data_IF_245143682112
#
_entry.id   IF_245143682112
#
_cell.length_a   1.000
_cell.length_b   1.000
_cell.length_c   1.000
_cell.angle_alpha   90.00
_cell.angle_beta   90.00
_cell.angle_gamma   90.00
#
_symmetry.space_group_name_H-M   'P 1'
#
loop_
_entity.id
_entity.type
_entity.pdbx_description
1 polymer ?
#
# COMPACT_ATOMS: atom_id res chain seq x y z
N UNK A 1 20.48 -0.77 -1.70
CA UNK A 1 21.92 -0.76 -2.37
C UNK A 1 23.09 -0.15 -1.46
N UNK A 2 22.77 0.80 -0.53
CA UNK A 2 23.40 1.61 0.05
C UNK A 2 23.80 0.70 1.66
N UNK A 3 23.15 0.05 2.06
CA UNK A 3 23.43 -0.92 3.26
C UNK A 3 24.81 -1.88 2.93
N UNK A 4 24.50 -2.80 1.52
CA UNK A 4 24.83 -3.97 0.93
C UNK A 4 26.83 -3.57 1.08
N UNK A 5 26.57 -2.03 0.22
CA UNK A 5 28.20 -1.94 -0.22
C UNK A 5 28.78 -1.57 1.45
N UNK A 6 28.21 -1.43 2.78
CA UNK A 6 29.10 -0.77 3.90
C UNK A 6 28.68 -2.26 4.57
N UNK A 7 27.97 -2.91 4.35
CA UNK A 7 28.78 -4.45 4.87
C UNK A 7 30.13 -4.73 3.97
N UNK A 8 30.20 -4.72 2.97
CA UNK A 8 31.29 -5.65 1.76
C UNK A 8 32.71 -4.18 1.95
N UNK A 9 32.91 -3.81 3.23
CA UNK A 9 33.95 -2.71 3.59
C UNK A 9 34.36 -1.86 2.36
N UNK A 10 33.62 -1.21 1.65
CA UNK A 10 33.85 -0.35 0.16
C UNK A 10 33.48 0.94 0.65
N UNK A 11 33.51 1.89 -0.37
CA UNK A 11 33.29 3.47 -0.34
C UNK A 11 31.97 3.98 1.20
N UNK A 12 32.01 3.99 2.25
CA UNK A 12 30.95 4.50 3.33
C UNK A 12 30.27 5.33 3.09
N UNK A 13 30.26 6.19 1.37
CA UNK A 13 29.82 7.64 1.28
C UNK A 13 28.25 7.07 0.63
N UNK A 14 27.19 8.10 1.00
CA UNK A 14 26.13 8.04 0.49
C UNK A 14 26.38 8.47 -1.30
N UNK A 15 25.76 7.39 -1.78
CA UNK A 15 25.97 7.80 -3.55
C UNK A 15 23.69 7.52 -3.64
N UNK A 16 23.93 8.77 -4.24
CA UNK A 16 22.29 8.59 -4.80
C UNK A 16 22.82 8.39 -6.54
N UNK A 17 21.72 7.42 -6.54
CA UNK A 17 21.84 7.02 -8.06
C UNK A 17 21.48 8.36 -9.01
N UNK A 18 20.04 8.86 -8.58
CA UNK A 18 19.70 9.59 -9.31
C UNK A 18 19.00 10.60 -8.84
N UNK A 19 18.85 11.75 -9.56
CA UNK A 19 18.60 13.15 -8.48
C UNK A 19 17.14 14.04 -9.49
N UNK A 20 16.85 14.77 -9.10
CA UNK A 20 15.69 15.30 -9.49
C UNK A 20 15.73 16.77 -9.66
N UNK A 21 15.67 17.76 -10.45
CA UNK A 21 16.12 18.85 -10.61
C UNK A 21 15.14 19.95 -11.25
N UNK A 22 14.06 20.74 -10.30
CA UNK A 22 12.82 21.63 -11.25
C UNK A 22 13.52 22.75 -11.70
N UNK A 23 13.14 23.34 -12.52
CA UNK A 23 13.14 24.75 -12.99
C UNK A 23 12.02 25.29 -13.06
N UNK A 24 11.95 26.81 -12.79
CA UNK A 24 11.04 27.86 -13.19
C UNK A 24 10.78 27.81 -14.43
N UNK A 25 11.50 28.03 -15.45
CA UNK A 25 11.99 28.60 -16.89
C UNK A 25 12.39 26.97 -18.08
N UNK A 26 11.64 26.67 -18.70
CA UNK A 26 11.66 25.32 -19.71
C UNK A 26 13.15 25.70 -20.24
N UNK A 27 13.18 27.15 -20.85
CA UNK A 27 14.12 27.29 -21.68
C UNK A 27 15.71 27.43 -20.99
N UNK A 28 16.03 27.40 -19.50
CA UNK A 28 16.71 27.24 -18.01
C UNK A 28 17.25 25.97 -18.56
N UNK A 29 15.97 25.50 -18.33
CA UNK A 29 16.16 23.70 -18.12
C UNK A 29 17.06 23.11 -19.44
N UNK A 30 16.51 23.40 -20.29
CA UNK A 30 17.13 23.06 -21.89
C UNK A 30 18.59 23.39 -21.85
N UNK A 31 18.73 24.64 -21.39
CA UNK A 31 20.53 24.94 -21.54
C UNK A 31 21.49 24.40 -20.81
N UNK A 32 20.72 24.24 -19.44
CA UNK A 32 21.36 23.63 -18.25
C UNK A 32 22.15 22.22 -18.58
N UNK A 33 20.73 21.12 -18.78
CA UNK A 33 20.94 20.13 -19.70
C UNK A 33 21.95 19.85 -20.18
N UNK A 34 21.67 20.69 -21.55
CA UNK A 34 22.25 20.53 -23.08
C UNK A 34 23.93 20.89 -22.80
N UNK A 35 24.37 21.70 -21.90
CA UNK A 35 25.74 22.56 -21.19
C UNK A 35 26.33 21.97 -20.14
N UNK A 36 25.63 20.97 -19.01
CA UNK A 36 26.09 19.99 -18.43
C UNK A 36 26.45 18.63 -18.60
N UNK A 37 25.24 18.34 -19.69
CA UNK A 37 25.11 16.50 -19.36
C UNK A 37 26.35 16.40 -20.65
N UNK A 38 27.78 15.32 -20.06
CA UNK A 38 28.77 14.87 -20.90
C UNK A 38 29.70 15.86 -20.24
N UNK A 39 29.83 16.79 -19.46
CA UNK A 39 30.79 17.95 -18.97
C UNK A 39 31.59 17.28 -17.50
N UNK A 40 32.57 17.87 -17.38
CA UNK A 40 32.97 17.34 -16.32
C UNK A 40 32.44 17.98 -14.93
N UNK A 41 32.25 18.09 -13.98
CA UNK A 41 31.60 18.75 -12.59
C UNK A 41 32.48 19.94 -12.31
N UNK A 42 33.71 19.85 -12.18
CA UNK A 42 34.84 20.49 -12.26
C UNK A 42 34.50 21.47 -10.75
N UNK A 43 35.45 22.04 -10.93
CA UNK A 43 36.03 23.09 -9.41
C UNK A 43 37.09 22.55 -8.99
N UNK A 44 37.69 23.18 -7.61
CA UNK A 44 38.49 22.73 -6.66
C UNK A 44 38.79 21.31 -5.94
N UNK A 45 39.87 20.46 -6.76
CA UNK A 45 40.11 19.23 -6.70
C UNK A 45 40.17 18.67 -4.89
N UNK A 46 40.70 19.41 -3.87
CA UNK A 46 40.47 20.11 -2.72
C UNK A 46 38.92 19.37 -2.04
N UNK A 47 38.26 20.41 -2.33
CA UNK A 47 36.79 20.85 -2.32
C UNK A 47 35.52 19.75 -2.19
N UNK A 48 36.16 19.51 -3.91
CA UNK A 48 34.76 18.72 -4.66
C UNK A 48 35.35 17.48 -5.40
N UNK A 49 35.26 16.18 -4.37
CA UNK A 49 35.34 14.88 -4.59
C UNK A 49 34.66 14.64 -6.06
N UNK A 50 33.57 14.84 -6.79
CA UNK A 50 33.10 14.63 -8.20
C UNK A 50 34.04 15.28 -9.08
N UNK A 51 34.82 16.33 -8.48
CA UNK A 51 35.37 16.94 -9.83
C UNK A 51 35.76 16.40 -11.15
N UNK A 52 36.08 14.85 -11.17
CA UNK A 52 36.60 14.24 -12.67
C UNK A 52 35.49 13.31 -13.27
N UNK A 53 34.15 13.27 -12.38
CA UNK A 53 33.08 12.82 -12.57
C UNK A 53 32.11 13.59 -13.77
N UNK A 54 31.51 12.82 -14.42
CA UNK A 54 30.95 13.80 -15.50
C UNK A 54 29.13 13.86 -15.03
N UNK A 55 28.97 14.70 -15.49
CA UNK A 55 27.27 15.03 -15.10
C UNK A 55 26.90 14.14 -16.16
N UNK A 56 25.59 13.29 -15.60
CA UNK A 56 24.84 12.39 -16.34
C UNK A 56 23.50 13.13 -16.12
N UNK A 57 22.51 14.18 -17.33
CA UNK A 57 21.42 14.91 -16.81
C UNK A 57 20.80 15.23 -18.05
N UNK A 58 19.44 14.54 -17.83
CA UNK A 58 18.49 14.87 -19.49
C UNK A 58 17.19 15.56 -19.13
N UNK A 59 17.06 16.36 -19.94
CA UNK A 59 15.73 17.28 -19.46
C UNK A 59 14.57 16.30 -19.69
N UNK A 60 13.28 16.73 -19.27
CA UNK A 60 12.10 16.17 -19.78
C UNK A 60 11.54 17.38 -19.92
N UNK A 61 10.84 17.29 -21.26
CA UNK A 61 10.09 17.96 -21.41
C UNK A 61 8.27 17.16 -20.88
N UNK A 62 7.70 18.83 -20.36
CA UNK A 62 5.90 18.35 -19.36
C UNK A 62 6.28 17.63 -18.34
N UNK A 63 7.13 17.26 -17.60
CA UNK A 63 7.26 16.63 -16.64
C UNK A 63 7.31 18.21 -14.91
N UNK A 64 6.79 17.54 -14.25
CA UNK A 64 6.80 18.16 -13.15
C UNK A 64 6.89 17.47 -11.56
N UNK A 65 6.98 17.91 -10.98
CA UNK A 65 7.06 17.25 -9.24
C UNK A 65 6.35 16.16 -9.13
N UNK A 66 5.36 16.83 -9.10
CA UNK A 66 4.08 15.81 -8.73
C UNK A 66 3.64 14.38 -9.21
N UNK A 67 4.71 14.67 -10.88
CA UNK A 67 4.24 13.08 -11.31
C UNK A 67 5.27 12.51 -10.70
N UNK A 68 6.57 13.27 -10.48
CA UNK A 68 7.45 12.05 -9.72
C UNK A 68 6.79 11.23 -8.80
N UNK A 69 6.49 11.76 -7.76
CA UNK A 69 5.51 11.37 -6.56
C UNK A 69 3.83 10.00 -6.72
N UNK A 70 3.74 10.90 -8.00
CA UNK A 70 2.11 10.04 -8.34
C UNK A 70 2.03 8.34 -8.41
N UNK A 71 3.17 8.08 -8.97
CA UNK A 71 3.28 6.71 -9.45
C UNK A 71 3.73 6.13 -7.74
N UNK A 72 4.05 6.58 -6.79
CA UNK A 72 4.45 6.15 -5.33
C UNK A 72 3.28 6.32 -4.64
N UNK A 73 2.40 7.86 -4.68
CA UNK A 73 1.51 7.87 -4.09
C UNK A 73 0.01 6.83 -4.52
N UNK A 74 0.00 6.94 -6.38
CA UNK A 74 -0.83 5.71 -6.62
C UNK A 74 -0.72 4.39 -6.04
N UNK A 75 0.09 3.75 -5.69
CA UNK A 75 0.66 2.51 -5.38
C UNK A 75 0.28 2.65 -3.95
N UNK A 76 0.78 3.53 -3.39
CA UNK A 76 0.02 3.90 -1.56
C UNK A 76 -1.42 3.72 -1.63
N UNK A 77 -2.26 4.12 -2.31
CA UNK A 77 -3.38 4.53 -2.56
C UNK A 77 -4.25 3.10 -2.93
N UNK A 78 -3.40 2.29 -3.48
CA UNK A 78 -4.10 1.59 -4.21
C UNK A 78 -3.92 0.07 -3.34
N UNK A 79 -2.78 0.27 -2.41
CA UNK A 79 -2.46 -0.78 -1.34
C UNK A 79 -3.41 -0.89 -0.31
N UNK A 80 -3.93 1.10 0.22
CA UNK A 80 -4.27 1.04 1.49
C UNK A 80 -5.72 0.85 0.60
N UNK A 81 -6.48 1.13 -0.29
CA UNK A 81 -7.77 0.55 -0.23
C UNK A 81 -7.90 -1.12 -0.85
N UNK A 82 -6.96 -1.77 -1.47
CA UNK A 82 -7.20 -3.40 -1.37
C UNK A 82 -7.42 -3.62 0.56
N UNK A 83 -6.42 -3.35 1.21
CA UNK A 83 -6.32 -3.68 2.88
C UNK A 83 -7.64 -3.28 3.44
N UNK A 84 -8.44 -1.96 2.98
CA UNK A 84 -9.28 -1.59 3.20
C UNK A 84 -10.86 -3.01 3.01
N UNK A 85 -11.05 -2.90 1.85
CA UNK A 85 -11.43 -3.89 1.12
C UNK A 85 -11.37 -5.25 2.20
N UNK A 86 -10.37 -5.91 2.15
CA UNK A 86 -9.52 -6.86 2.97
C UNK A 86 -10.85 -6.82 4.34
N UNK A 87 -9.96 -6.28 5.17
CA UNK A 87 -10.90 -5.78 6.37
C UNK A 87 -11.88 -5.79 6.74
N UNK A 88 -13.14 -4.95 5.26
CA UNK A 88 -14.42 -4.96 5.02
C UNK A 88 -15.21 -6.52 4.94
N UNK A 89 -14.17 -7.51 4.12
CA UNK A 89 -14.74 -8.32 4.34
C UNK A 89 -14.86 -9.39 5.56
N UNK A 90 -13.33 -9.31 6.42
CA UNK A 90 -13.16 -9.67 7.13
C UNK A 90 -14.43 -9.53 8.60
N UNK A 91 -14.63 -8.30 8.46
CA UNK A 91 -15.74 -7.44 9.67
C UNK A 91 -17.03 -7.96 9.03
N UNK A 92 -17.00 -8.31 7.77
CA UNK A 92 -18.94 -8.79 7.35
C UNK A 92 -18.74 -10.87 7.43
N UNK A 93 -17.87 -10.96 7.47
CA UNK A 93 -17.76 -12.42 7.74
C UNK A 93 -18.04 -12.83 9.21
N UNK A 94 -17.14 -11.39 9.95
CA UNK A 94 -17.32 -12.04 11.79
C UNK A 94 -18.56 -11.58 12.38
N UNK A 95 -19.05 -10.80 11.53
CA UNK A 95 -20.36 -10.25 12.24
C UNK A 95 -21.28 -11.09 11.96
N UNK A 96 -21.56 -11.80 10.90
CA UNK A 96 -22.00 -12.81 10.23
C UNK A 96 -22.04 -13.74 11.01
N UNK A 97 -20.82 -14.30 11.65
CA UNK A 97 -20.72 -15.40 12.39
C UNK A 97 -21.17 -15.19 13.69
N UNK A 98 -21.13 -14.10 14.65
CA UNK A 98 -21.39 -13.84 15.38
C UNK A 98 -22.85 -13.39 15.94
N UNK A 99 -23.64 -13.33 14.51
CA UNK A 99 -25.54 -13.38 14.51
C UNK A 99 -25.62 -14.72 14.24
N UNK A 100 -24.99 -15.82 13.86
CA UNK A 100 -25.18 -17.02 13.77
C UNK A 100 -25.59 -17.67 14.68
N UNK A 101 -24.18 -17.16 15.76
CA UNK A 101 -23.82 -18.11 16.92
C UNK A 101 -24.99 -17.48 17.76
N UNK A 102 -25.38 -16.20 17.76
CA UNK A 102 -26.71 -15.65 19.03
C UNK A 102 -28.15 -16.18 18.62
N UNK A 103 -28.33 -16.68 17.52
CA UNK A 103 -28.93 -17.76 16.87
C UNK A 103 -29.39 -18.69 17.45
N UNK A 104 -27.79 -19.06 16.90
CA UNK A 104 -27.87 -20.66 17.88
C UNK A 104 -28.27 -20.91 19.10
N UNK A 105 -27.96 -19.72 19.65
CA UNK A 105 -27.81 -19.79 21.21
C UNK A 105 -29.47 -19.42 21.58
N UNK A 106 -30.37 -18.86 21.00
CA UNK A 106 -31.57 -18.50 21.15
C UNK A 106 -32.37 -19.86 20.62
N UNK A 107 -31.80 -20.19 19.86
CA UNK A 107 -32.71 -21.24 19.14
C UNK A 107 -32.77 -22.74 20.32
N UNK A 108 -31.26 -23.10 20.87
CA UNK A 108 -31.20 -24.14 21.64
C UNK A 108 -31.80 -23.27 22.79
N UNK A 109 -31.90 -22.06 23.44
CA UNK A 109 -32.44 -21.79 24.70
C UNK A 109 -34.19 -22.15 24.69
N UNK A 110 -34.60 -21.78 23.50
CA UNK A 110 -35.73 -21.80 23.31
C UNK A 110 -36.52 -23.36 23.35
N UNK A 111 -35.61 -24.47 22.63
CA UNK A 111 -35.37 -25.70 22.55
C UNK A 111 -35.61 -26.53 24.08
N UNK A 112 -34.36 -26.44 25.05
CA UNK A 112 -34.58 -26.75 26.20
C UNK A 112 -35.61 -26.10 26.74
N UNK A 113 -36.24 -24.91 26.69
CA UNK A 113 -37.76 -24.13 27.54
C UNK A 113 -38.64 -25.33 27.13
N UNK A 114 -39.17 -25.48 25.67
CA UNK A 114 -39.87 -26.28 25.47
C UNK A 114 -39.86 -27.63 25.86
N UNK A 115 -38.31 -28.62 26.05
CA UNK A 115 -38.37 -29.29 26.73
C UNK A 115 -39.09 -29.95 28.06
N UNK A 116 -38.52 -28.72 28.88
CA UNK A 116 -38.93 -28.54 30.22
C UNK A 116 -40.16 -27.97 30.27
N UNK A 117 -41.03 -27.38 29.42
CA UNK A 117 -42.39 -27.03 29.42
C UNK A 117 -43.58 -28.12 29.05
N UNK A 118 -42.84 -29.55 27.48
CA UNK A 118 -43.29 -30.17 27.23
C UNK A 118 -43.00 -31.04 28.17
N UNK A 119 -42.27 -31.81 29.32
CA UNK A 119 -42.69 -32.57 30.43
C UNK A 119 -44.53 -32.42 31.05
N UNK A 120 -45.37 -31.43 30.66
CA UNK A 120 -46.62 -31.20 31.20
C UNK A 120 -47.71 -30.89 30.09
N UNK A 121 -47.25 -31.18 28.71
CA UNK A 121 -48.50 -30.91 27.29
C UNK A 121 -48.08 -31.67 26.61
N UNK A 122 -49.00 -32.25 25.44
CA UNK A 122 -49.29 -32.89 24.72
C UNK A 122 -47.78 -33.82 23.94
N UNK A 123 -48.09 -35.15 23.45
CA UNK A 123 -49.70 -35.68 22.84
C UNK A 123 -50.16 -34.70 21.87
N UNK A 124 -49.72 -33.97 20.69
CA UNK A 124 -50.68 -34.37 19.33
C UNK A 124 -49.51 -33.49 18.57
N UNK A 125 -49.41 -34.20 17.03
CA UNK A 125 -49.54 -33.35 16.14
C UNK A 125 -48.48 -33.23 14.56
N UNK A 126 -47.96 -34.80 14.27
CA UNK A 126 -48.22 -34.58 12.80
C UNK A 126 -47.63 -33.27 11.64
N UNK A 127 -46.33 -33.18 11.21
CA UNK A 127 -46.08 -33.56 10.06
C UNK A 127 -45.78 -32.35 9.48
N UNK A 128 -44.89 -32.49 8.54
CA UNK A 128 -43.65 -31.48 7.79
C UNK A 128 -44.26 -30.56 6.55
N UNK A 129 -43.77 -29.43 6.41
CA UNK A 129 -43.64 -28.30 5.53
C UNK A 129 -42.32 -27.78 4.96
N UNK A 130 -42.08 -28.64 3.86
CA UNK A 130 -41.03 -27.86 2.89
C UNK A 130 -41.15 -26.70 2.76
N UNK A 131 -40.09 -25.74 2.00
CA UNK A 131 -40.46 -24.87 1.63
C UNK A 131 -39.43 -23.34 1.33
N UNK A 132 -38.62 -23.30 0.26
CA UNK A 132 -37.75 -23.21 -0.47
C UNK A 132 -38.25 -21.16 -0.53
N UNK A 133 -36.84 -20.55 -0.89
CA UNK A 133 -37.02 -19.24 -1.11
C UNK A 133 -35.83 -18.63 -0.80
#
# INVERSE_FOLDING_TARGET
>A
YHERRKRSGGNKKVLFTEGWVEFAERRMAKRVAATLNGGTIGGKKRHNFWRDDHWNMQYLPKFKWHQLKEGAQYARQVRKARLEQRLGQARRENNFYLEQVEQAKRRSKMAEKRAKKGGGAAADGEGPAEGEG
#
